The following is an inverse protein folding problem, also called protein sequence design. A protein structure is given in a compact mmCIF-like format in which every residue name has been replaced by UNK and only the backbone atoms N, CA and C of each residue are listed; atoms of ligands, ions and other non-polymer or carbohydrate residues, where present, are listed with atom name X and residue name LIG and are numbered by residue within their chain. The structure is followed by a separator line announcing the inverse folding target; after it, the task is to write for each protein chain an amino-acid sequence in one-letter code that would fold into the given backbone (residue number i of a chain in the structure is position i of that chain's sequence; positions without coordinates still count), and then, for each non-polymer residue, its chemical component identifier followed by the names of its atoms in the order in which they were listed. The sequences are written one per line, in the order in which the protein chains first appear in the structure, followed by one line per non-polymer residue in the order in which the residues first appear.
data_IF_970847973914
#
_entry.id   IF_970847973914
#
_cell.length_a   1.000
_cell.length_b   1.000
_cell.length_c   1.000
_cell.angle_alpha   90.00
_cell.angle_beta   90.00
_cell.angle_gamma   90.00
#
_symmetry.space_group_name_H-M   'P 1'
#
loop_
_entity.id
_entity.type
_entity.pdbx_description
1 polymer ?
#
# COMPACT_ATOMS: atom_id res chain seq x y z
N UNK A 1 -13.41 15.01 -15.25
CA UNK A 1 -13.60 13.89 -15.33
C UNK A 1 -12.13 13.18 -16.37
N UNK A 2 -11.19 12.63 -15.15
CA UNK A 2 -10.09 11.86 -15.74
C UNK A 2 -10.47 10.36 -15.88
N UNK A 3 -9.81 10.21 -16.89
CA UNK A 3 -10.09 8.49 -17.76
C UNK A 3 -9.45 7.48 -16.40
N UNK A 4 -10.01 6.61 -16.05
CA UNK A 4 -9.64 5.63 -15.24
C UNK A 4 -8.31 5.41 -15.80
N UNK A 5 -7.87 4.99 -17.12
CA UNK A 5 -6.64 4.47 -17.65
C UNK A 5 -6.06 5.49 -17.16
N UNK A 6 -5.91 6.84 -17.59
CA UNK A 6 -5.19 7.97 -16.78
C UNK A 6 -4.04 7.88 -15.53
N UNK A 7 -5.37 7.55 -14.27
CA UNK A 7 -4.99 6.88 -12.99
C UNK A 7 -4.33 6.13 -13.03
N UNK A 8 -4.53 5.02 -13.62
CA UNK A 8 -3.93 3.87 -13.59
C UNK A 8 -2.29 4.18 -13.89
N UNK A 9 -2.32 4.55 -14.78
CA UNK A 9 -0.92 4.75 -15.33
C UNK A 9 -0.07 5.68 -14.64
N UNK A 10 -0.69 6.92 -14.41
CA UNK A 10 -0.10 7.66 -12.89
C UNK A 10 0.50 6.87 -11.58
N UNK A 11 -0.50 5.99 -11.30
CA UNK A 11 -0.20 4.79 -9.86
C UNK A 11 0.58 3.49 -10.45
N UNK A 12 1.12 3.31 -11.78
CA UNK A 12 1.74 2.18 -12.47
C UNK A 12 3.09 2.78 -12.29
N UNK A 13 3.26 4.15 -12.96
CA UNK A 13 4.74 5.01 -12.52
C UNK A 13 4.88 5.15 -11.38
N UNK A 14 4.18 6.06 -10.74
CA UNK A 14 4.29 5.80 -9.27
C UNK A 14 4.85 4.50 -8.55
N UNK A 15 4.11 3.25 -8.56
CA UNK A 15 4.72 2.05 -8.01
C UNK A 15 6.17 1.69 -8.46
N UNK A 16 6.38 1.70 -9.93
CA UNK A 16 7.65 1.82 -10.34
C UNK A 16 8.37 2.67 -10.02
N UNK A 17 8.72 3.60 -9.52
CA UNK A 17 9.84 4.21 -8.86
C UNK A 17 9.98 4.09 -7.86
N UNK A 18 9.33 3.95 -6.98
CA UNK A 18 9.26 3.51 -5.67
C UNK A 18 9.84 1.97 -5.59
N UNK A 19 9.55 0.70 -6.45
CA UNK A 19 10.26 -0.33 -6.65
C UNK A 19 11.59 -0.11 -7.46
N UNK A 20 11.78 1.22 -8.53
CA UNK A 20 13.16 1.07 -8.81
C UNK A 20 14.17 1.89 -7.59
N UNK A 21 13.61 2.58 -6.69
CA UNK A 21 14.55 3.25 -5.38
C UNK A 21 14.63 1.64 -4.52
N UNK A 22 14.32 0.95 -4.73
CA UNK A 22 14.98 -0.65 -4.12
C UNK A 22 16.36 -0.90 -4.18
N UNK A 23 17.26 -0.79 -4.68
CA UNK A 23 17.94 -0.69 -5.32
C UNK A 23 19.66 -0.56 -4.86
N UNK A 24 18.97 0.39 -3.88
CA UNK A 24 19.95 0.62 -2.61
C UNK A 24 19.98 1.09 -1.63
N UNK A 25 18.39 0.46 -0.55
CA UNK A 25 18.23 0.84 0.49
C UNK A 25 17.33 -0.57 0.95
N UNK A 26 17.48 -1.62 1.54
CA UNK A 26 16.88 -2.58 1.82
C UNK A 26 16.32 -2.70 3.14
N UNK A 27 16.37 -2.04 4.21
CA UNK A 27 15.91 -1.48 5.36
C UNK A 27 14.72 -0.72 5.34
N UNK A 28 15.09 0.17 4.01
CA UNK A 28 14.02 1.87 4.37
C UNK A 28 13.04 2.01 3.75
N UNK A 29 13.15 0.42 2.00
CA UNK A 29 12.50 0.66 1.52
C UNK A 29 10.92 -0.34 1.97
N UNK A 30 10.95 -0.95 3.09
CA UNK A 30 9.76 -1.73 3.76
C UNK A 30 8.90 -0.55 4.66
N UNK A 31 9.60 0.50 5.15
CA UNK A 31 8.60 0.99 6.10
C UNK A 31 7.51 1.98 5.17
N UNK A 32 8.54 2.15 4.14
CA UNK A 32 7.87 3.16 3.28
C UNK A 32 6.52 2.55 2.49
N UNK A 33 6.93 1.77 2.08
CA UNK A 33 5.72 0.75 0.98
C UNK A 33 4.53 0.63 2.34
N UNK A 34 4.78 0.29 3.50
CA UNK A 34 3.71 -0.36 4.26
C UNK A 34 2.99 1.48 4.47
N UNK A 35 3.37 1.94 4.74
CA UNK A 35 2.80 3.85 5.15
C UNK A 35 2.21 4.25 4.19
N UNK A 36 2.83 3.91 2.99
CA UNK A 36 1.86 4.15 1.75
C UNK A 36 0.52 2.87 1.27
N UNK A 37 1.12 1.62 1.66
CA UNK A 37 -0.52 0.87 1.80
C UNK A 37 -1.68 1.34 2.73
N UNK A 38 -1.52 1.80 3.54
CA UNK A 38 -2.22 1.99 4.63
C UNK A 38 -2.69 3.23 4.52
N UNK A 39 -1.72 4.30 3.61
CA UNK A 39 -2.44 5.73 3.25
C UNK A 39 -3.61 5.17 1.90
N UNK A 40 -3.05 4.33 1.22
CA UNK A 40 -3.55 4.22 -0.31
C UNK A 40 -5.35 3.51 0.29
N UNK A 41 -4.99 2.16 0.76
CA UNK A 41 -6.16 1.76 1.64
C UNK A 41 -7.50 2.31 2.25
N UNK A 42 -6.51 3.17 2.97
CA UNK A 42 -7.34 4.19 3.53
C UNK A 42 -8.14 5.29 2.04
N UNK A 43 -7.59 5.89 1.51
CA UNK A 43 -7.86 6.69 0.36
C UNK A 43 -8.79 6.35 -0.49
N UNK A 44 -8.56 5.25 -0.69
CA UNK A 44 -9.20 4.61 -1.68
C UNK A 44 -10.91 4.22 -0.90
N UNK A 45 -10.87 3.25 0.36
CA UNK A 45 -12.27 3.19 1.01
C UNK A 45 -12.71 4.36 1.40
N UNK A 46 -12.09 5.76 1.35
CA UNK A 46 -12.84 7.02 1.53
C UNK A 46 -13.81 7.29 0.06
N UNK A 47 -13.13 6.88 -0.97
CA UNK A 47 -13.35 7.00 -2.62
C UNK A 47 -14.38 6.53 -3.03
N UNK A 48 -14.70 5.00 -1.94
CA UNK A 48 -15.81 4.32 -2.26
C UNK A 48 -17.29 4.70 -2.12
N UNK A 49 -17.32 5.90 -1.26
CA UNK A 49 -18.20 6.79 -1.26
C UNK A 49 -18.93 7.44 -2.71
N UNK A 50 -17.78 7.34 -3.41
CA UNK A 50 -18.45 8.14 -4.66
C UNK A 50 -18.69 7.17 -5.82
N UNK A 51 -18.81 5.67 -5.86
CA UNK A 51 -18.98 4.71 -6.30
C UNK A 51 -20.60 4.47 -6.33
N UNK A 52 -21.66 4.66 -6.93
CA UNK A 52 -23.17 3.64 -6.55
C UNK A 52 -23.21 2.35 -5.91
N UNK A 53 -23.71 2.23 -4.81
CA UNK A 53 -24.28 1.08 -3.98
C UNK A 53 -22.67 0.51 -3.39
N UNK A 54 -21.83 1.05 -3.11
CA UNK A 54 -20.49 1.09 -2.45
C UNK A 54 -20.85 2.13 -0.65
N UNK A 55 -20.32 1.91 0.24
CA UNK A 55 -20.46 2.13 1.27
C UNK A 55 -19.34 2.32 2.02
N UNK A 56 -18.68 2.84 2.82
CA UNK A 56 -17.54 3.15 3.66
C UNK A 56 -17.72 2.63 5.01
N UNK A 57 -16.71 1.58 4.88
CA UNK A 57 -16.53 0.45 5.68
C UNK A 57 -15.69 1.11 6.57
N UNK A 58 -15.76 1.09 8.32
CA UNK A 58 -14.83 1.18 8.90
C UNK A 58 -14.01 0.01 9.26
N UNK A 59 -14.31 -1.00 9.40
CA UNK A 59 -14.37 -2.24 9.18
C UNK A 59 -13.23 -3.12 8.60
N UNK A 60 -12.90 -2.60 7.03
CA UNK A 60 -12.24 -2.80 5.74
C UNK A 60 -10.84 -2.09 6.32
N UNK A 61 -11.22 -0.16 6.89
CA UNK A 61 -9.77 0.16 7.00
C UNK A 61 -9.20 -0.52 8.07
N UNK A 62 -9.58 -1.13 9.17
CA UNK A 62 -9.08 -2.07 9.98
C UNK A 62 -8.62 -2.84 9.54
N UNK A 63 -8.74 -3.57 8.37
CA UNK A 63 -8.69 -4.83 8.11
C UNK A 63 -7.98 -4.42 7.09
N UNK A 64 -7.61 -3.73 5.87
CA UNK A 64 -6.30 -3.19 5.28
C UNK A 64 -5.29 -2.86 6.35
N UNK A 65 -5.43 -1.97 7.43
CA UNK A 65 -4.61 -1.25 8.44
C UNK A 65 -3.40 -2.57 8.82
N UNK A 66 -4.17 -3.35 9.74
CA UNK A 66 -3.91 -5.01 10.27
C UNK A 66 -3.26 -5.64 9.44
N UNK A 67 -3.42 -6.08 8.30
CA UNK A 67 -3.07 -6.41 7.22
C UNK A 67 -1.46 -5.89 6.84
N UNK A 68 -1.73 -4.71 6.50
CA UNK A 68 -0.46 -4.25 6.53
C UNK A 68 0.71 -4.35 7.42
N UNK A 69 0.29 -4.16 8.53
CA UNK A 69 0.88 -3.80 9.94
C UNK A 69 1.36 -5.53 9.75
N UNK A 70 0.51 -6.52 9.56
CA UNK A 70 1.05 -7.73 10.07
C UNK A 70 2.25 -8.38 8.78
N UNK A 71 1.72 -8.11 7.57
CA UNK A 71 2.96 -8.05 6.81
C UNK A 71 4.34 -7.86 6.92
N UNK A 72 4.36 -6.33 7.62
CA UNK A 72 5.60 -5.74 8.00
C UNK A 72 6.31 -6.72 9.20
N UNK A 73 5.31 -7.01 9.87
CA UNK A 73 5.97 -7.75 10.79
C UNK A 73 6.99 -9.47 10.52
N UNK A 74 5.80 -10.09 9.53
CA UNK A 74 6.11 -11.35 8.99
C UNK A 74 7.19 -10.39 7.96
N UNK A 75 7.71 -9.77 7.12
CA UNK A 75 9.08 -9.33 6.27
C UNK A 75 10.08 -9.61 7.10
N UNK A 76 9.98 -8.63 8.74
CA UNK A 76 11.29 -8.47 9.27
C UNK A 76 11.39 -9.80 10.64
N UNK A 77 10.23 -10.52 10.61
CA UNK A 77 10.79 -12.33 11.00
C UNK A 77 11.88 -12.88 9.92
N UNK A 78 10.98 -12.74 8.70
CA UNK A 78 11.22 -13.43 7.54
C UNK A 78 12.85 -13.51 7.05
N UNK A 79 13.41 -11.79 7.02
CA UNK A 79 14.68 -11.30 6.82
C UNK A 79 15.45 -11.32 7.86
N UNK A 80 15.19 -10.97 9.26
CA UNK A 80 16.07 -11.06 10.22
C UNK A 80 16.40 -12.43 10.47
N UNK A 81 15.69 -13.60 10.23
CA UNK A 81 16.00 -15.01 10.22
C UNK A 81 16.95 -15.46 9.44
N UNK A 82 16.83 -14.97 8.47
CA UNK A 82 18.29 -15.53 7.30
C UNK A 82 19.46 -14.60 7.63
N UNK A 83 19.57 -13.61 8.56
CA UNK A 83 20.63 -12.83 8.85
C UNK A 83 22.11 -13.44 9.82
N UNK A 84 21.94 -15.09 9.91
CA UNK A 84 22.79 -16.19 11.08
C UNK A 84 23.49 -16.28 9.99
#
# INVERSE_FOLDING_TARGET
MIRSDTFSSILSRAAYSILSSKENSGESFSLHAVLFSMFYGTLMELLQVLVPKRSFSFEDIIANTSGAIGFLIMTRFLTGSFSN
#
